data_IF_625603587817
#
_entry.id   IF_625603587817
#
_cell.length_a   1.000
_cell.length_b   1.000
_cell.length_c   1.000
_cell.angle_alpha   90.00
_cell.angle_beta   90.00
_cell.angle_gamma   90.00
#
_symmetry.space_group_name_H-M   'P 1'
#
loop_
_entity.id
_entity.type
_entity.pdbx_description
1 polymer ?
#
# COMPACT_ATOMS: atom_id res chain seq x y z
N UNK A 1 -1.58 -8.15 -14.13
CA UNK A 1 -1.38 -8.52 -12.58
C UNK A 1 -2.36 -9.66 -11.92
N UNK A 2 -1.79 -10.41 -11.05
CA UNK A 2 -2.56 -11.75 -10.83
C UNK A 2 -3.66 -11.55 -9.76
N UNK A 3 -4.66 -12.77 -10.20
CA UNK A 3 -5.79 -12.28 -9.83
C UNK A 3 -6.38 -11.82 -8.68
N UNK A 4 -5.16 -12.68 -7.58
CA UNK A 4 -5.22 -12.02 -5.66
C UNK A 4 -4.85 -10.66 -5.78
N UNK A 5 -4.25 -9.98 -6.41
CA UNK A 5 -3.68 -8.20 -6.39
C UNK A 5 -4.78 -7.87 -6.78
N UNK A 6 -5.58 -8.00 -7.70
CA UNK A 6 -6.80 -7.45 -8.08
C UNK A 6 -8.01 -7.62 -7.36
N UNK A 7 -8.15 -8.44 -6.78
CA UNK A 7 -8.91 -8.81 -5.31
C UNK A 7 -8.88 -7.39 -4.36
N UNK A 8 -7.28 -7.61 -4.23
CA UNK A 8 -6.93 -6.35 -3.53
C UNK A 8 -7.15 -4.87 -4.10
N UNK A 9 -7.20 -4.76 -4.84
CA UNK A 9 -7.46 -3.50 -5.53
C UNK A 9 -8.67 -2.86 -5.14
N UNK A 10 -9.69 -3.80 -5.88
CA UNK A 10 -11.05 -4.09 -5.73
C UNK A 10 -11.60 -3.38 -4.19
N UNK A 11 -10.97 -4.48 -3.26
CA UNK A 11 -11.19 -4.27 -1.75
C UNK A 11 -11.40 -2.72 -1.38
N UNK A 12 -9.33 -1.95 -2.24
CA UNK A 12 -9.16 -0.82 -1.64
C UNK A 12 -10.02 0.06 -2.18
N UNK A 13 -10.74 0.20 -3.22
CA UNK A 13 -11.53 1.29 -3.88
C UNK A 13 -12.89 1.51 -3.10
N UNK A 14 -13.19 -0.03 -2.99
CA UNK A 14 -14.26 -0.20 -1.85
C UNK A 14 -13.91 0.38 -0.40
N UNK A 15 -13.02 0.90 -0.28
CA UNK A 15 -12.35 1.41 1.37
C UNK A 15 -12.32 0.48 2.55
N UNK A 16 -12.67 -1.24 2.00
CA UNK A 16 -12.61 -2.37 2.96
C UNK A 16 -11.08 -2.52 3.26
N UNK A 17 -10.71 -1.13 4.43
CA UNK A 17 -9.37 -1.33 4.44
C UNK A 17 -8.60 -2.53 5.51
N UNK A 18 -9.79 -2.60 6.32
CA UNK A 18 -9.03 -3.89 7.34
C UNK A 18 -9.38 -5.24 6.86
N UNK A 19 -9.50 -5.35 5.26
CA UNK A 19 -9.54 -6.46 5.20
C UNK A 19 -8.30 -7.01 3.51
N UNK A 20 -7.39 -6.14 3.64
CA UNK A 20 -6.43 -6.00 2.82
C UNK A 20 -5.38 -6.60 3.89
N UNK A 21 -3.97 -6.96 3.20
CA UNK A 21 -2.89 -7.69 3.63
C UNK A 21 -1.93 -6.57 4.00
N UNK A 22 -1.69 -6.88 5.34
CA UNK A 22 -0.71 -5.39 5.71
C UNK A 22 0.42 -4.79 4.87
N UNK A 23 0.63 -6.42 4.43
CA UNK A 23 1.89 -5.89 3.43
C UNK A 23 1.46 -5.86 2.03
N UNK A 24 1.44 -5.13 1.24
CA UNK A 24 0.93 -5.18 -0.53
C UNK A 24 2.36 -4.43 -1.61
N UNK A 25 2.22 -4.67 -2.76
CA UNK A 25 3.28 -4.13 -3.67
C UNK A 25 3.37 -2.82 -4.12
N UNK A 26 4.42 -2.33 -4.09
CA UNK A 26 4.03 -1.03 -5.07
C UNK A 26 3.61 -0.72 -6.35
N UNK A 27 3.19 -2.03 -6.95
CA UNK A 27 2.33 -2.08 -8.08
C UNK A 27 0.65 -2.31 -7.70
N UNK A 28 0.21 -3.03 -6.62
CA UNK A 28 -0.76 -2.64 -6.07
C UNK A 28 -1.13 -1.79 -5.18
N UNK A 29 -0.35 -0.82 -4.91
CA UNK A 29 -0.50 0.22 -4.50
C UNK A 29 -0.83 1.34 -5.28
N UNK A 30 -0.15 1.26 -6.29
CA UNK A 30 0.06 1.76 -7.28
C UNK A 30 -1.16 1.99 -8.12
N UNK A 31 -2.30 0.94 -8.47
CA UNK A 31 -3.20 0.62 -9.08
C UNK A 31 -4.48 1.04 -8.48
N UNK A 32 -4.23 1.24 -6.84
CA UNK A 32 -5.54 1.29 -5.86
C UNK A 32 -5.27 3.27 -5.90
N UNK A 33 -4.49 3.79 -5.16
CA UNK A 33 -3.74 5.29 -5.04
C UNK A 33 -3.51 6.21 -6.49
N UNK A 34 -3.07 5.79 -7.49
CA UNK A 34 -2.64 6.28 -8.45
C UNK A 34 -1.21 7.01 -8.05
N UNK A 35 -0.81 6.52 -6.97
CA UNK A 35 1.00 6.97 -6.86
C UNK A 35 1.57 5.88 -7.72
N UNK A 36 2.61 6.44 -8.65
CA UNK A 36 3.70 5.45 -9.13
C UNK A 36 4.22 4.60 -7.79
N UNK A 37 4.87 3.29 -8.14
CA UNK A 37 5.87 2.21 -7.50
C UNK A 37 6.99 2.91 -7.17
N UNK A 38 7.28 3.42 -8.45
CA UNK A 38 8.98 4.33 -7.89
C UNK A 38 8.47 5.12 -6.86
N UNK A 39 7.75 6.32 -6.81
CA UNK A 39 7.44 6.81 -5.84
C UNK A 39 7.18 6.82 -4.35
N UNK A 40 6.47 5.72 -4.51
CA UNK A 40 6.13 4.87 -3.68
C UNK A 40 7.28 4.38 -2.19
N UNK A 41 8.10 3.39 -3.75
CA UNK A 41 9.69 3.12 -3.04
C UNK A 41 10.25 4.48 -2.43
N UNK A 42 10.37 5.35 -3.01
CA UNK A 42 11.01 6.74 -2.22
C UNK A 42 10.70 7.05 -1.29
N UNK A 43 9.45 6.83 -0.45
CA UNK A 43 8.74 7.09 0.33
C UNK A 43 9.06 6.54 1.28
N UNK A 44 9.11 5.35 0.75
CA UNK A 44 10.11 4.19 1.76
C UNK A 44 11.14 4.48 2.44
N UNK A 45 11.97 4.76 1.04
CA UNK A 45 13.56 5.09 1.02
C UNK A 45 13.56 6.35 2.01
N UNK A 46 12.74 7.30 2.08
CA UNK A 46 12.64 8.58 3.11
C UNK A 46 12.07 8.44 4.39
N UNK A 47 11.80 7.05 4.68
CA UNK A 47 10.89 6.85 6.04
C UNK A 47 9.74 7.73 6.27
N UNK A 48 8.88 8.01 5.15
CA UNK A 48 7.63 8.78 5.16
C UNK A 48 6.72 7.51 5.18
N UNK A 49 6.61 5.85 5.23
CA UNK A 49 5.76 5.31 5.57
C UNK A 49 7.01 3.82 5.37
N UNK A 50 6.37 2.72 6.40
CA UNK A 50 7.29 1.44 6.24
C UNK A 50 6.98 0.57 5.20
N UNK A 51 8.07 -0.33 4.81
CA UNK A 51 8.62 -1.03 3.69
C UNK A 51 9.43 -1.52 4.01
N UNK A 52 9.31 -3.24 3.38
CA UNK A 52 10.16 -4.13 3.42
C UNK A 52 10.66 -4.59 2.36
N UNK A 53 12.40 -4.62 1.97
CA UNK A 53 12.69 -5.73 0.64
C UNK A 53 12.67 -6.61 0.98
N UNK A 54 11.73 -7.67 -0.08
CA UNK A 54 11.99 -9.09 0.28
C UNK A 54 12.78 -9.59 -1.33
N UNK A 55 13.94 -10.04 -1.48
CA UNK A 55 14.76 -10.59 -1.94
C UNK A 55 14.92 -9.26 -3.14
N UNK A 56 14.22 -9.66 -4.17
CA UNK A 56 14.07 -8.21 -5.05
C UNK A 56 12.69 -7.28 -5.35
N UNK A 57 11.84 -7.70 -3.84
CA UNK A 57 10.06 -7.44 -4.49
C UNK A 57 10.21 -6.38 -3.11
N UNK A 58 10.26 -5.31 -3.25
CA UNK A 58 9.35 -4.27 -2.35
C UNK A 58 7.99 -4.35 -1.59
N UNK A 59 7.63 -4.49 -0.75
CA UNK A 59 6.32 -4.28 -0.11
C UNK A 59 6.21 -3.16 0.78
N UNK A 60 5.49 -2.46 0.86
CA UNK A 60 5.02 -1.47 1.65
C UNK A 60 3.90 -1.53 3.01
N UNK A 61 3.73 -1.21 3.80
CA UNK A 61 2.82 -1.20 5.19
C UNK A 61 1.55 -0.41 4.65
N UNK A 62 0.82 -0.91 4.68
CA UNK A 62 -0.68 -0.59 4.26
C UNK A 62 -1.61 0.66 5.01
N UNK A 63 -1.44 0.38 6.19
CA UNK A 63 -1.77 1.20 7.16
C UNK A 63 -1.36 2.71 7.17
N UNK A 64 0.18 2.89 7.02
CA UNK A 64 0.77 3.66 6.36
C UNK A 64 0.52 4.38 5.67
N UNK A 65 0.34 3.78 4.23
CA UNK A 65 -0.21 4.42 3.63
C UNK A 65 -1.12 4.94 3.17
N UNK A 66 -2.66 4.46 3.85
CA UNK A 66 -3.95 4.71 4.33
C UNK A 66 -3.60 5.64 4.72
N UNK A 67 -2.84 6.36 6.05
CA UNK A 67 -2.36 7.42 6.76
C UNK A 67 -1.95 8.49 5.90
N UNK A 68 -1.32 8.38 4.97
CA UNK A 68 -0.35 9.38 4.56
C UNK A 68 -1.30 9.76 3.17
N UNK A 69 -1.87 9.16 2.80
CA UNK A 69 -3.32 8.93 1.46
C UNK A 69 -4.80 9.76 2.17
N UNK A 70 -4.41 10.13 3.59
CA UNK A 70 -5.66 10.83 4.47
C UNK A 70 -7.04 9.71 4.18
N UNK A 71 -6.75 8.22 4.06
CA UNK A 71 -7.45 7.47 4.16
C UNK A 71 -7.94 6.44 5.04
N UNK A 72 -7.41 6.51 6.69
CA UNK A 72 -7.62 6.24 7.82
C UNK A 72 -6.80 7.51 8.75
N UNK A 73 -7.27 7.74 9.67
CA UNK A 73 -6.94 8.33 11.05
C UNK A 73 -5.57 7.81 10.89
N UNK A 74 -4.50 7.93 11.63
CA UNK A 74 -3.24 7.81 12.39
C UNK A 74 -3.25 7.64 13.63
N UNK A 75 -4.21 6.75 14.11
CA UNK A 75 -4.23 6.22 15.47
C UNK A 75 -5.54 5.75 15.69
N UNK A 76 -6.49 5.10 14.68
CA UNK A 76 -7.66 4.10 14.49
C UNK A 76 -7.30 2.75 15.64
N UNK A 77 -6.46 2.70 16.42
CA UNK A 77 -5.68 0.94 16.90
C UNK A 77 -7.69 0.24 16.96
#
# INVERSE_FOLDING_TARGET
MRKSEQAIVERFRAGEYESLPLLITPSTAEAAVGISAKHLIRMVERNDIRGVQIGRCWKLNRDDLLAVCGLRDKGAA
#
